data_IF_124227928426
#
_entry.id   IF_124227928426
#
_cell.length_a   1.000
_cell.length_b   1.000
_cell.length_c   1.000
_cell.angle_alpha   90.00
_cell.angle_beta   90.00
_cell.angle_gamma   90.00
#
_symmetry.space_group_name_H-M   'P 1'
#
loop_
_entity.id
_entity.type
_entity.pdbx_description
1 polymer ?
#
# COMPACT_ATOMS: atom_id res chain seq x y z
N UNK A 1 3.17 -18.39 25.51
CA UNK A 1 3.73 -18.41 24.35
C UNK A 1 3.80 -17.02 23.82
N UNK A 2 4.87 -16.55 24.22
CA UNK A 2 5.21 -14.88 23.99
C UNK A 2 6.61 -15.12 23.67
N UNK A 3 6.68 -14.97 22.17
CA UNK A 3 7.98 -14.87 21.60
C UNK A 3 8.65 -13.48 21.25
N UNK A 4 10.05 -13.64 22.10
CA UNK A 4 10.30 -12.21 22.24
C UNK A 4 11.10 -11.71 21.07
N UNK A 5 10.47 -10.09 20.36
CA UNK A 5 11.77 -9.76 19.26
C UNK A 5 13.00 -10.01 19.82
N UNK A 6 13.58 -10.45 18.80
CA UNK A 6 15.33 -9.52 18.63
C UNK A 6 15.50 -8.97 17.71
N UNK A 7 15.39 -7.60 18.23
CA UNK A 7 15.87 -6.44 17.17
C UNK A 7 16.89 -5.64 18.24
N UNK A 8 17.68 -6.37 19.47
CA UNK A 8 18.87 -5.14 19.95
C UNK A 8 20.10 -5.86 19.15
N UNK A 9 20.79 -4.62 18.60
CA UNK A 9 22.26 -4.39 18.70
C UNK A 9 22.10 -3.65 17.64
N UNK A 10 22.36 -2.02 17.77
CA UNK A 10 23.35 -1.30 17.03
C UNK A 10 23.86 0.00 18.18
N UNK A 11 24.64 0.02 18.50
CA UNK A 11 25.20 0.76 19.70
C UNK A 11 25.12 2.55 18.88
N UNK A 12 24.93 3.47 19.38
CA UNK A 12 25.90 4.45 19.58
C UNK A 12 26.00 5.39 20.86
N UNK A 13 26.71 5.81 21.74
CA UNK A 13 26.91 6.28 22.84
C UNK A 13 27.69 7.61 22.70
N UNK A 14 27.41 8.27 24.03
CA UNK A 14 27.74 9.95 24.22
C UNK A 14 27.07 11.20 23.28
N UNK A 15 26.48 12.02 23.87
CA UNK A 15 26.93 12.97 25.21
C UNK A 15 25.72 13.59 25.95
N UNK A 16 26.29 14.00 27.09
CA UNK A 16 25.54 14.93 28.00
C UNK A 16 26.73 15.85 28.61
N UNK A 17 25.44 16.99 28.30
CA UNK A 17 25.95 18.33 28.92
C UNK A 17 25.00 19.27 28.82
N UNK A 18 24.53 19.33 30.14
CA UNK A 18 25.04 20.27 30.65
C UNK A 18 24.73 21.85 31.11
N UNK A 19 23.45 22.07 32.23
CA UNK A 19 22.29 22.89 32.58
C UNK A 19 22.72 24.08 32.60
N UNK A 20 21.47 25.43 32.52
CA UNK A 20 21.34 26.71 32.87
C UNK A 20 21.54 27.32 31.68
N UNK A 21 20.52 28.29 31.45
CA UNK A 21 19.72 29.09 32.27
C UNK A 21 18.73 29.89 31.74
N UNK A 22 17.85 29.51 33.08
CA UNK A 22 16.54 30.63 32.38
C UNK A 22 16.19 31.78 32.43
N UNK A 23 16.42 32.58 30.85
CA UNK A 23 15.43 33.82 31.27
C UNK A 23 14.48 34.35 30.44
N UNK A 24 13.82 33.93 31.00
CA UNK A 24 12.10 34.30 30.66
C UNK A 24 11.85 35.75 30.54
N UNK A 25 11.32 36.33 29.05
CA UNK A 25 11.05 37.80 28.65
C UNK A 25 10.19 37.48 27.95
N UNK A 26 9.37 38.37 27.59
CA UNK A 26 7.81 37.87 27.37
C UNK A 26 6.97 37.93 26.15
N UNK A 27 6.12 36.86 25.90
CA UNK A 27 5.43 36.79 24.48
C UNK A 27 5.06 38.29 23.95
N UNK A 28 5.40 38.67 23.00
CA UNK A 28 4.82 39.60 22.06
C UNK A 28 4.98 39.41 20.42
N UNK A 29 3.57 39.34 20.03
CA UNK A 29 3.33 39.23 18.58
C UNK A 29 3.25 37.97 17.55
N UNK A 30 2.12 37.82 18.06
CA UNK A 30 1.24 37.05 16.47
C UNK A 30 1.38 38.17 15.54
N UNK A 31 1.67 37.66 14.29
CA UNK A 31 1.33 37.97 12.94
C UNK A 31 2.06 36.96 11.78
N UNK A 32 0.96 36.36 10.83
CA UNK A 32 1.26 35.80 10.15
C UNK A 32 1.71 34.88 9.69
N UNK A 33 1.42 33.46 9.34
CA UNK A 33 1.48 32.42 8.67
C UNK A 33 2.57 31.75 7.94
N UNK A 34 3.78 32.10 8.70
CA UNK A 34 4.96 30.60 8.39
C UNK A 34 4.23 29.58 7.81
N UNK A 35 4.46 29.36 6.79
CA UNK A 35 4.68 28.37 6.09
C UNK A 35 3.91 26.67 6.46
N UNK A 36 2.52 26.46 6.39
CA UNK A 36 1.95 25.54 6.21
C UNK A 36 2.75 24.72 5.07
N UNK A 37 3.69 23.64 5.69
CA UNK A 37 4.58 22.55 4.82
C UNK A 37 3.10 21.78 4.57
N UNK A 38 2.28 22.23 3.38
CA UNK A 38 1.46 21.52 3.08
C UNK A 38 1.78 20.26 2.38
N UNK A 39 2.31 19.33 2.81
CA UNK A 39 3.00 17.91 1.81
C UNK A 39 1.58 18.20 0.86
N UNK A 40 2.17 18.28 0.13
CA UNK A 40 1.17 18.10 -1.77
C UNK A 40 1.34 16.72 -1.43
N UNK A 41 0.33 15.72 -1.74
CA UNK A 41 0.10 14.47 -2.07
C UNK A 41 1.31 14.39 -3.20
N UNK A 42 2.37 13.27 -3.54
CA UNK A 42 2.97 13.08 -4.91
C UNK A 42 1.91 12.65 -5.60
N UNK A 43 1.43 13.34 -7.36
CA UNK A 43 0.40 13.29 -7.34
C UNK A 43 0.68 11.41 -8.03
N UNK A 44 0.16 10.55 -7.11
CA UNK A 44 -0.20 9.49 -7.68
C UNK A 44 -0.97 9.38 -8.74
N UNK A 45 -0.59 8.60 -9.99
CA UNK A 45 -1.28 9.09 -11.01
C UNK A 45 -2.58 7.79 -10.99
N UNK A 46 -3.32 7.55 -9.86
CA UNK A 46 -4.73 6.77 -9.63
C UNK A 46 -5.09 6.17 -10.70
N UNK A 47 -5.39 7.35 -11.76
CA UNK A 47 -6.02 6.81 -12.65
C UNK A 47 -5.41 6.31 -13.67
N UNK A 48 -3.57 6.59 -14.31
CA UNK A 48 -2.76 5.26 -14.88
C UNK A 48 -2.90 3.58 -14.33
N UNK A 49 -2.91 3.95 -12.59
CA UNK A 49 -2.55 2.02 -12.04
C UNK A 49 -4.19 1.85 -12.63
N UNK A 50 -5.45 2.37 -11.88
CA UNK A 50 -6.21 1.68 -12.38
C UNK A 50 -6.78 1.55 -13.70
N UNK A 51 -6.09 2.14 -14.66
CA UNK A 51 -5.97 1.95 -16.23
C UNK A 51 -5.32 0.35 -16.63
N UNK A 52 -4.05 0.41 -16.02
CA UNK A 52 -3.51 -1.03 -15.77
C UNK A 52 -4.16 -2.05 -15.48
N UNK A 53 -5.03 -2.04 -14.13
CA UNK A 53 -6.05 -2.87 -13.48
C UNK A 53 -7.03 -3.24 -14.44
N UNK A 54 -7.65 -2.45 -14.99
CA UNK A 54 -8.54 -2.73 -16.49
C UNK A 54 -8.18 -3.40 -17.63
N UNK A 55 -6.52 -3.04 -18.02
CA UNK A 55 -6.21 -3.79 -18.89
C UNK A 55 -5.89 -5.43 -18.64
N UNK A 56 -5.61 -5.54 -17.28
CA UNK A 56 -5.50 -6.73 -16.48
C UNK A 56 -6.50 -7.38 -16.56
N UNK A 57 -7.98 -6.99 -16.45
CA UNK A 57 -9.34 -7.58 -16.61
C UNK A 57 -9.25 -7.97 -18.27
N UNK A 58 -8.92 -6.68 -18.77
CA UNK A 58 -9.37 -7.11 -20.48
C UNK A 58 -8.88 -8.21 -20.59
N UNK A 59 -6.90 -8.85 -20.34
CA UNK A 59 -6.31 -9.83 -20.33
C UNK A 59 -7.50 -11.44 -19.72
N UNK A 60 -7.93 -11.11 -18.74
CA UNK A 60 -8.70 -12.12 -17.97
C UNK A 60 -9.75 -12.60 -19.46
N UNK A 61 -10.41 -11.92 -19.59
CA UNK A 61 -11.64 -11.92 -20.56
C UNK A 61 -11.16 -11.96 -21.51
N UNK A 62 -9.99 -12.21 -22.27
CA UNK A 62 -9.29 -12.20 -23.17
C UNK A 62 -9.20 -14.10 -23.89
N UNK A 63 -8.30 -14.36 -22.33
CA UNK A 63 -8.45 -16.05 -21.92
C UNK A 63 -9.35 -16.31 -21.78
N UNK A 64 -10.57 -15.95 -21.21
CA UNK A 64 -12.00 -16.68 -20.99
C UNK A 64 -11.83 -16.79 -19.35
N UNK A 65 -11.14 -16.25 -18.60
CA UNK A 65 -11.56 -16.29 -17.29
C UNK A 65 -12.21 -15.24 -16.77
N UNK A 66 -12.86 -15.07 -15.47
CA UNK A 66 -13.45 -13.82 -14.86
C UNK A 66 -12.77 -12.56 -14.68
N UNK A 67 -13.66 -11.57 -15.72
CA UNK A 67 -13.21 -10.29 -15.87
C UNK A 67 -12.49 -9.12 -14.75
N UNK A 68 -11.38 -9.90 -14.27
CA UNK A 68 -11.16 -9.10 -12.94
C UNK A 68 -9.53 -9.00 -13.34
N UNK A 69 -8.90 -7.79 -12.71
CA UNK A 69 -7.65 -7.69 -12.79
C UNK A 69 -7.35 -6.63 -11.66
N UNK A 70 -5.82 -6.39 -11.47
CA UNK A 70 -5.58 -5.88 -10.51
C UNK A 70 -3.83 -5.76 -10.03
N UNK A 71 -3.45 -4.80 -9.72
CA UNK A 71 -1.48 -4.36 -9.63
C UNK A 71 -1.18 -3.63 -8.56
N UNK A 72 -0.52 -4.19 -7.87
CA UNK A 72 0.61 -3.50 -6.93
C UNK A 72 1.57 -2.43 -7.20
N UNK A 73 1.29 -1.37 -6.34
CA UNK A 73 2.48 -0.23 -6.92
C UNK A 73 3.47 0.48 -5.19
N UNK A 74 4.49 0.54 -5.71
CA UNK A 74 5.13 1.17 -4.69
C UNK A 74 6.05 2.46 -5.40
N UNK A 75 6.32 3.56 -5.15
CA UNK A 75 6.63 5.00 -5.46
C UNK A 75 6.85 4.96 -6.77
N UNK A 76 5.06 4.81 -7.32
CA UNK A 76 5.13 4.61 -8.90
C UNK A 76 5.66 3.37 -10.06
N UNK A 77 6.07 2.48 -9.27
CA UNK A 77 6.38 1.50 -10.00
C UNK A 77 5.37 0.56 -9.71
N UNK A 78 5.17 -0.48 -11.12
CA UNK A 78 4.45 -1.87 -10.09
C UNK A 78 5.05 -2.65 -10.29
N UNK A 79 4.84 -3.65 -8.91
CA UNK A 79 5.73 -4.45 -8.26
C UNK A 79 5.19 -5.50 -8.85
N UNK A 80 3.43 -5.72 -8.91
CA UNK A 80 3.09 -6.84 -9.21
C UNK A 80 1.36 -6.45 -10.03
N UNK A 81 1.23 -7.44 -10.83
CA UNK A 81 0.16 -7.48 -11.75
C UNK A 81 -0.81 -8.95 -12.26
N UNK A 82 -1.64 -8.72 -12.21
CA UNK A 82 -2.09 -10.65 -12.75
C UNK A 82 -3.42 -9.92 -13.01
N UNK A 83 -4.06 -10.49 -14.06
CA UNK A 83 -5.61 -11.00 -14.27
C UNK A 83 -5.91 -11.81 -13.42
N UNK A 84 -7.50 -12.23 -13.35
CA UNK A 84 -8.12 -13.58 -12.99
C UNK A 84 -7.11 -14.48 -13.66
N UNK A 85 -7.16 -15.82 -12.80
CA UNK A 85 -7.05 -17.10 -13.74
C UNK A 85 -7.59 -18.43 -12.59
N UNK A 86 -8.86 -18.22 -12.27
CA UNK A 86 -9.91 -18.81 -11.10
C UNK A 86 -10.45 -19.67 -12.23
N UNK A 87 -10.67 -19.73 -13.39
CA UNK A 87 -11.12 -20.42 -14.36
C UNK A 87 -10.47 -21.63 -14.99
N UNK A 88 -8.83 -20.93 -15.24
CA UNK A 88 -7.99 -21.33 -15.93
C UNK A 88 -7.53 -22.12 -15.28
N UNK A 89 -6.95 -22.10 -13.84
CA UNK A 89 -6.45 -22.69 -13.04
C UNK A 89 -6.95 -23.69 -12.17
N UNK A 90 -8.42 -23.51 -12.38
CA UNK A 90 -8.96 -24.57 -11.29
C UNK A 90 -8.93 -24.13 -10.29
N UNK A 91 -8.22 -23.31 -9.86
CA UNK A 91 -7.85 -22.23 -8.67
C UNK A 91 -9.05 -21.11 -8.24
N UNK A 92 -10.18 -21.85 -7.31
CA UNK A 92 -10.88 -20.95 -6.47
C UNK A 92 -10.19 -19.61 -5.96
N UNK A 93 -9.25 -19.46 -5.39
CA UNK A 93 -8.25 -18.29 -4.77
C UNK A 93 -7.52 -17.86 -5.83
N UNK A 94 -7.53 -17.75 -6.83
CA UNK A 94 -6.85 -17.31 -8.13
C UNK A 94 -6.91 -15.68 -8.47
N UNK A 95 -7.60 -15.29 -7.42
CA UNK A 95 -8.32 -13.64 -7.94
C UNK A 95 -6.78 -13.02 -8.50
N UNK A 96 -7.19 -12.07 -9.21
CA UNK A 96 -6.23 -11.05 -9.68
C UNK A 96 -5.61 -10.47 -8.48
N UNK A 97 -6.22 -9.76 -7.59
CA UNK A 97 -5.72 -9.63 -6.38
C UNK A 97 -4.82 -10.33 -5.44
N UNK A 98 -4.86 -11.35 -5.46
CA UNK A 98 -3.93 -12.66 -4.56
C UNK A 98 -2.74 -13.16 -5.49
N UNK A 99 -3.15 -12.75 -6.97
CA UNK A 99 -2.09 -13.22 -7.78
C UNK A 99 -1.16 -12.42 -7.66
N UNK A 100 -1.70 -10.29 -7.92
CA UNK A 100 -0.78 -9.73 -7.61
C UNK A 100 -0.16 -9.46 -6.86
N UNK A 101 -0.45 -9.85 -5.26
CA UNK A 101 0.54 -9.97 -4.19
C UNK A 101 1.17 -10.53 -4.11
N UNK A 102 0.83 -11.83 -4.88
CA UNK A 102 1.92 -12.70 -4.44
C UNK A 102 3.22 -12.41 -6.21
N UNK A 103 2.70 -12.01 -7.11
CA UNK A 103 3.79 -11.43 -7.81
C UNK A 103 4.69 -10.58 -7.30
N UNK A 104 4.18 -9.44 -6.55
CA UNK A 104 5.01 -8.11 -6.19
C UNK A 104 5.85 -9.09 -4.86
N UNK A 105 5.64 -9.83 -4.30
CA UNK A 105 6.10 -10.39 -3.02
C UNK A 105 7.43 -11.07 -3.45
N UNK A 106 6.93 -11.89 -4.93
CA UNK A 106 8.31 -12.81 -5.01
C UNK A 106 9.14 -11.23 -6.23
N UNK A 107 8.97 -10.70 -6.62
CA UNK A 107 9.55 -9.40 -7.04
C UNK A 107 10.67 -8.85 -5.97
N UNK A 108 9.74 -8.51 -4.90
CA UNK A 108 10.80 -7.89 -4.16
C UNK A 108 11.10 -9.23 -3.06
N UNK A 109 11.54 -9.95 -3.64
CA UNK A 109 11.98 -11.15 -2.26
C UNK A 109 11.64 -11.09 -1.51
N UNK A 110 10.20 -10.46 -0.88
CA UNK A 110 9.96 -10.28 0.65
C UNK A 110 8.35 -10.01 1.01
N UNK A 111 8.02 -10.49 1.85
CA UNK A 111 6.60 -10.55 2.58
C UNK A 111 5.79 -9.24 2.79
N UNK A 112 7.17 -8.18 3.08
CA UNK A 112 6.37 -6.80 3.41
C UNK A 112 6.01 -6.19 2.17
N UNK A 113 4.81 -5.84 1.93
CA UNK A 113 4.32 -5.10 1.49
C UNK A 113 3.89 -3.40 2.34
N UNK A 114 4.56 -3.33 3.12
CA UNK A 114 3.51 -2.30 3.98
C UNK A 114 3.97 -0.37 3.59
N UNK A 115 4.30 -0.40 1.85
CA UNK A 115 4.38 1.00 1.52
C UNK A 115 4.09 0.67 -0.43
N UNK A 116 3.40 -0.56 -0.20
CA UNK A 116 2.39 -0.44 -1.57
C UNK A 116 1.21 -0.03 -1.62
N UNK A 117 0.74 0.21 -2.51
CA UNK A 117 -1.06 0.01 -2.73
C UNK A 117 -1.19 -0.30 -3.96
N UNK A 118 -2.27 -1.32 -3.52
CA UNK A 118 -3.07 -2.02 -4.47
C UNK A 118 -4.27 -1.48 -4.98
N UNK A 119 -4.31 -2.02 -6.38
CA UNK A 119 -5.32 -1.11 -7.50
C UNK A 119 -6.11 -2.33 -7.78
N UNK A 120 -7.21 -2.41 -7.93
CA UNK A 120 -8.32 -3.56 -8.46
C UNK A 120 -9.16 -2.83 -8.87
N UNK A 121 -9.52 -3.72 -10.46
CA UNK A 121 -10.42 -2.92 -11.07
C UNK A 121 -12.05 -3.40 -10.71
N UNK A 122 -11.72 -3.63 -9.55
CA UNK A 122 -13.61 -3.65 -8.45
C UNK A 122 -13.39 -3.92 -7.38
N UNK A 123 -14.33 -3.55 -6.19
CA UNK A 123 -13.67 -3.60 -4.45
C UNK A 123 -13.46 -5.01 -4.17
N UNK A 124 -12.32 -5.27 -3.84
CA UNK A 124 -11.71 -6.57 -3.57
C UNK A 124 -12.40 -6.95 -2.53
N UNK A 125 -12.78 -8.46 -2.45
CA UNK A 125 -13.67 -9.37 -1.99
C UNK A 125 -12.93 -9.78 -0.84
N UNK A 126 -13.37 -10.13 0.54
CA UNK A 126 -13.27 -10.30 2.04
C UNK A 126 -12.02 -11.04 1.88
N UNK A 127 -11.76 -11.91 1.25
CA UNK A 127 -10.51 -13.32 0.96
C UNK A 127 -9.32 -12.29 0.71
N UNK A 128 -9.46 -10.97 -0.53
CA UNK A 128 -8.45 -10.32 -1.07
C UNK A 128 -8.27 -9.47 0.14
N UNK A 129 -9.18 -8.79 0.78
CA UNK A 129 -8.36 -7.46 1.75
C UNK A 129 -8.29 -8.49 2.70
N UNK A 130 -8.72 -9.39 2.91
CA UNK A 130 -7.71 -9.95 4.14
C UNK A 130 -6.16 -10.43 4.11
N UNK A 131 -6.09 -10.90 2.36
CA UNK A 131 -4.38 -11.09 2.14
C UNK A 131 -4.06 -9.98 1.67
N UNK A 132 -4.20 -8.60 1.74
CA UNK A 132 -3.68 -7.37 1.79
C UNK A 132 -3.49 -6.75 2.50
N UNK A 133 -4.33 -7.23 3.66
CA UNK A 133 -4.20 -6.55 5.13
C UNK A 133 -2.67 -7.58 5.91
N UNK A 134 -2.54 -8.98 5.39
CA UNK A 134 -1.86 -10.13 5.86
C UNK A 134 -0.52 -9.51 5.11
N UNK A 135 -0.54 -8.86 4.20
CA UNK A 135 0.74 -8.54 3.43
C UNK A 135 1.03 -6.63 3.66
N UNK A 136 0.19 -6.73 4.86
CA UNK A 136 0.51 -5.20 5.13
C UNK A 136 0.63 -4.12 4.09
N UNK A 137 -0.36 -4.10 2.98
CA UNK A 137 -0.92 -3.42 1.85
C UNK A 137 -1.62 -2.24 2.59
N UNK A 138 -0.57 -0.99 2.21
CA UNK A 138 -0.71 0.41 2.48
C UNK A 138 -2.22 0.92 2.43
N UNK A 139 -2.86 1.10 1.38
CA UNK A 139 -3.88 2.04 0.57
C UNK A 139 -3.92 0.64 -0.41
N UNK A 140 -5.47 0.88 -0.71
CA UNK A 140 -6.59 -0.06 -1.61
C UNK A 140 -7.16 0.86 -2.65
N UNK A 141 -7.13 0.56 -4.11
CA UNK A 141 -7.58 1.86 -4.74
C UNK A 141 -8.13 0.91 -5.46
N UNK A 142 -9.81 1.32 -6.07
CA UNK A 142 -10.66 0.58 -7.02
C UNK A 142 -11.48 1.04 -8.19
N UNK A 143 -11.95 0.74 -8.80
CA UNK A 143 -13.12 1.08 -9.50
C UNK A 143 -12.17 1.76 -10.74
N UNK A 144 -13.22 2.39 -11.45
CA UNK A 144 -13.16 3.30 -12.65
C UNK A 144 -12.95 4.78 -12.38
N UNK A 145 -13.07 4.87 -11.57
CA UNK A 145 -12.90 6.05 -11.09
C UNK A 145 -11.51 6.87 -10.16
N UNK A 146 -11.28 5.56 -9.85
CA UNK A 146 -9.95 5.00 -8.59
C UNK A 146 -10.19 5.83 -7.80
N UNK A 147 -11.50 5.24 -7.04
CA UNK A 147 -12.16 5.44 -5.35
C UNK A 147 -11.38 4.81 -4.86
N UNK A 148 -10.69 5.86 -3.66
CA UNK A 148 -9.98 5.15 -2.04
C UNK A 148 -10.90 4.34 -1.70
N UNK A 149 -10.20 3.60 -1.18
CA UNK A 149 -10.75 2.29 -0.15
C UNK A 149 -10.01 2.72 1.14
N UNK A 150 -9.31 3.21 1.33
CA UNK A 150 -8.37 3.41 2.58
C UNK A 150 -7.56 2.06 2.32
N UNK A 151 -6.94 1.95 4.58
CA UNK A 151 -5.90 0.78 4.34
C UNK A 151 -6.98 -0.21 4.51
N UNK A 152 -7.00 -1.79 4.18
CA UNK A 152 -7.45 -3.28 4.22
C UNK A 152 -8.12 -3.31 5.50
N UNK A 153 -9.13 -4.28 5.70
CA UNK A 153 -9.93 -4.33 6.86
C UNK A 153 -10.01 -5.43 6.73
N UNK A 154 -9.42 -6.29 8.17
CA UNK A 154 -9.78 -7.78 8.71
C UNK A 154 -11.46 -7.52 8.91
N UNK A 155 -12.14 -6.52 9.89
CA UNK A 155 -13.45 -6.55 10.42
C UNK A 155 -13.94 -5.15 9.63
N UNK A 156 -14.94 -5.23 8.79
CA UNK A 156 -15.17 -4.07 8.68
C UNK A 156 -17.08 -4.17 9.66
#
# INVERSE_FOLDING_TARGET
MTMPTDCEKRSLLVALAGALSLLALPWRGANGAGAELIAQPEMRDDAAFIGRAFDMRQRALASGDQGYGAVVVRDGLILGQSASHVVLHRDPTAHAEMEAIRDAARRLDSRDLSRCTLYSSSPARPMCEAAAYWAGIGRLVYGRTARDGGSPRLCG
#
